data_IF_499104953295
#
_entry.id   IF_499104953295
#
_cell.length_a   1.000
_cell.length_b   1.000
_cell.length_c   1.000
_cell.angle_alpha   90.00
_cell.angle_beta   90.00
_cell.angle_gamma   90.00
#
_symmetry.space_group_name_H-M   'P 1'
#
loop_
_entity.id
_entity.type
_entity.pdbx_description
1 polymer ?
#
# COMPACT_ATOMS: atom_id res chain seq x y z
N UNK A 1 5.64 9.55 -11.34
CA UNK A 1 6.59 9.80 -10.11
C UNK A 1 5.50 9.21 -9.02
N UNK A 2 6.41 8.69 -7.77
CA UNK A 2 5.32 8.33 -6.32
C UNK A 2 6.15 9.31 -5.64
N UNK A 3 5.40 9.74 -5.18
CA UNK A 3 5.11 11.13 -4.33
C UNK A 3 4.47 11.29 -2.98
N UNK A 4 5.73 11.07 -1.81
CA UNK A 4 4.43 11.40 -0.03
C UNK A 4 3.79 12.68 -0.36
N UNK A 5 2.65 12.47 0.46
CA UNK A 5 1.33 13.40 0.93
C UNK A 5 1.38 13.04 2.56
N UNK A 6 2.00 14.58 2.89
CA UNK A 6 2.21 14.72 4.48
C UNK A 6 0.75 15.37 4.81
N UNK A 7 0.95 14.63 6.44
CA UNK A 7 -0.75 14.77 7.32
C UNK A 7 -1.47 16.10 6.73
N UNK A 8 -0.81 17.15 6.68
CA UNK A 8 -0.94 18.46 6.81
C UNK A 8 -1.72 18.38 5.32
N UNK A 9 -1.31 17.98 4.40
CA UNK A 9 -1.79 18.05 2.76
C UNK A 9 -2.84 16.76 2.54
N UNK A 10 -3.28 15.90 3.86
CA UNK A 10 -4.02 14.73 3.46
C UNK A 10 -5.09 15.11 2.82
N UNK A 11 -5.87 16.42 3.23
CA UNK A 11 -7.54 16.93 2.92
C UNK A 11 -7.57 17.01 1.91
N UNK A 12 -6.57 17.90 0.94
CA UNK A 12 -6.74 17.60 -0.48
C UNK A 12 -6.90 15.91 -1.83
N UNK A 13 -5.88 15.24 -0.74
CA UNK A 13 -6.44 13.96 -1.06
C UNK A 13 -7.02 12.91 -1.07
N UNK A 14 -7.52 13.52 0.09
CA UNK A 14 -8.36 12.67 0.40
C UNK A 14 -9.96 11.36 0.01
N UNK A 15 -10.63 12.64 -1.14
CA UNK A 15 -11.74 12.03 -2.15
C UNK A 15 -11.04 10.91 -2.99
N UNK A 16 -10.33 11.09 -3.36
CA UNK A 16 -9.72 10.51 -4.44
C UNK A 16 -9.59 8.76 -3.74
N UNK A 17 -8.36 9.29 -2.87
CA UNK A 17 -8.22 7.93 -1.71
C UNK A 17 -9.41 7.31 -1.39
N UNK A 18 -10.03 7.97 -0.59
CA UNK A 18 -11.32 7.18 -0.02
C UNK A 18 -11.57 6.22 -1.44
N UNK A 19 -12.14 7.16 -2.24
CA UNK A 19 -12.72 6.31 -3.26
C UNK A 19 -12.24 4.60 -3.38
N UNK A 20 -10.72 5.07 -3.79
CA UNK A 20 -9.87 4.18 -4.02
C UNK A 20 -9.58 2.81 -2.81
N UNK A 21 -9.84 3.38 -1.45
CA UNK A 21 -10.16 2.43 -0.47
C UNK A 21 -11.39 1.76 -0.63
N UNK A 22 -12.54 2.37 -1.11
CA UNK A 22 -14.05 1.53 -1.11
C UNK A 22 -13.63 0.76 -2.00
N UNK A 23 -12.97 0.53 -3.15
CA UNK A 23 -12.77 -0.09 -4.01
C UNK A 23 -11.59 -1.14 -4.05
N UNK A 24 -10.93 -1.02 -2.73
CA UNK A 24 -10.21 -2.32 -2.18
C UNK A 24 -11.24 -2.95 -1.37
N UNK A 25 -12.23 -2.06 -0.25
CA UNK A 25 -12.59 -3.23 0.16
C UNK A 25 -13.83 -4.34 -0.36
N UNK A 26 -13.76 -3.64 -1.47
CA UNK A 26 -14.95 -5.07 -2.29
C UNK A 26 -14.08 -6.34 -2.40
N UNK A 27 -12.55 -5.92 -2.14
CA UNK A 27 -11.88 -7.46 -2.46
C UNK A 27 -11.35 -7.85 -1.35
N UNK A 28 -11.14 -7.41 -0.46
CA UNK A 28 -10.36 -7.49 0.83
C UNK A 28 -11.26 -8.13 2.32
N UNK A 29 -10.80 -9.40 2.48
CA UNK A 29 -11.27 -9.95 3.89
C UNK A 29 -10.63 -8.96 5.04
N UNK A 30 -10.33 -7.86 5.18
CA UNK A 30 -9.35 -7.19 6.46
C UNK A 30 -10.95 -5.98 6.53
N UNK A 31 -11.10 -6.03 7.88
CA UNK A 31 -12.12 -5.16 8.93
C UNK A 31 -11.60 -3.32 8.92
N UNK A 32 -10.75 -3.27 8.23
CA UNK A 32 -10.52 -1.58 8.42
C UNK A 32 -11.51 -0.66 7.43
N UNK A 33 -11.99 0.34 7.90
CA UNK A 33 -12.80 1.07 7.10
C UNK A 33 -11.58 2.51 6.39
N UNK A 34 -12.24 3.05 5.58
CA UNK A 34 -11.52 4.08 5.06
C UNK A 34 -11.17 5.32 5.93
N UNK A 35 -12.18 5.27 6.89
CA UNK A 35 -11.94 6.42 8.01
C UNK A 35 -10.45 5.59 8.86
N UNK A 36 -10.62 4.66 9.23
CA UNK A 36 -9.17 3.40 9.91
C UNK A 36 -7.86 4.30 9.26
N UNK A 37 -7.59 3.93 7.74
CA UNK A 37 -7.10 4.55 7.31
C UNK A 37 -6.88 5.87 7.39
N UNK A 38 -7.23 6.65 7.13
CA UNK A 38 -7.14 7.90 7.49
C UNK A 38 -6.81 8.56 8.85
N UNK A 39 -7.23 7.88 9.61
CA UNK A 39 -6.09 8.31 11.26
C UNK A 39 -5.28 7.72 11.48
N UNK A 40 -4.96 6.74 10.80
CA UNK A 40 -3.27 6.38 10.71
C UNK A 40 -2.57 7.20 9.92
N UNK A 41 -3.06 7.80 8.95
CA UNK A 41 -2.60 8.64 7.96
C UNK A 41 -2.21 9.55 9.00
N UNK A 42 -3.15 10.37 9.81
CA UNK A 42 -2.94 11.47 10.10
C UNK A 42 -2.40 11.78 11.20
N UNK A 43 -1.72 10.24 11.95
CA UNK A 43 -1.23 10.28 13.34
C UNK A 43 0.10 9.90 13.18
N UNK A 44 0.36 9.33 11.57
CA UNK A 44 1.73 9.74 11.29
C UNK A 44 2.17 7.90 11.46
N UNK A 45 1.28 6.90 11.47
CA UNK A 45 1.58 5.78 11.75
C UNK A 45 1.18 4.97 10.07
N UNK A 46 0.66 5.43 9.30
CA UNK A 46 1.18 5.04 7.93
C UNK A 46 1.57 6.46 7.13
N UNK A 47 1.91 6.13 5.99
CA UNK A 47 2.19 7.14 5.08
C UNK A 47 1.19 7.13 3.75
N UNK A 48 0.96 8.52 2.68
CA UNK A 48 0.66 7.97 1.79
C UNK A 48 1.64 8.35 0.41
N UNK A 49 1.41 7.68 -0.52
CA UNK A 49 2.10 8.36 -1.94
C UNK A 49 1.17 8.37 -2.81
N UNK A 50 1.43 9.11 -3.65
CA UNK A 50 0.36 9.23 -5.06
C UNK A 50 1.30 9.02 -5.61
N UNK A 51 0.91 8.06 -7.18
CA UNK A 51 1.49 7.92 -7.94
C UNK A 51 0.79 8.66 -9.26
N UNK A 52 1.57 9.46 -10.44
CA UNK A 52 1.54 10.30 -11.46
C UNK A 52 2.73 9.79 -12.51
N UNK A 53 1.74 9.86 -13.48
CA UNK A 53 2.24 9.38 -14.86
C UNK A 53 3.24 10.92 -15.15
N UNK A 54 4.19 10.64 -16.40
CA UNK A 54 5.19 11.60 -16.93
C UNK A 54 4.13 13.00 -17.24
N UNK A 55 3.07 12.91 -17.78
CA UNK A 55 1.98 14.19 -17.96
C UNK A 55 1.28 14.73 -16.63
N UNK A 56 1.60 14.19 -15.67
CA UNK A 56 1.14 14.45 -14.08
C UNK A 56 -0.48 13.34 -14.25
N UNK A 57 -0.73 12.84 -14.68
CA UNK A 57 -1.94 12.50 -14.47
C UNK A 57 -1.95 11.67 -13.45
N UNK A 58 -2.92 11.05 -12.44
CA UNK A 58 -3.37 10.49 -11.21
C UNK A 58 -3.33 8.38 -11.78
N UNK A 59 -2.20 8.30 -11.49
CA UNK A 59 -2.19 6.77 -11.39
C UNK A 59 -2.85 6.05 -10.05
N UNK A 60 -2.79 6.43 -9.46
CA UNK A 60 -3.01 5.53 -8.16
C UNK A 60 -2.11 5.83 -6.53
N UNK A 61 -2.57 5.33 -5.86
CA UNK A 61 -2.04 5.45 -4.47
C UNK A 61 -1.43 4.43 -3.76
N UNK A 62 -0.46 4.34 -2.89
CA UNK A 62 -0.11 3.28 -2.32
C UNK A 62 -0.03 3.70 -0.83
N UNK A 63 -0.54 2.97 0.35
CA UNK A 63 -0.41 3.11 1.71
C UNK A 63 0.50 2.39 2.16
N UNK A 64 1.84 3.02 2.49
CA UNK A 64 2.84 2.17 3.61
C UNK A 64 3.10 2.06 4.47
N UNK A 65 3.30 1.04 5.74
CA UNK A 65 3.51 0.74 6.95
C UNK A 65 4.67 0.94 7.47
N UNK A 66 5.50 1.32 8.37
CA UNK A 66 6.89 0.71 8.85
C UNK A 66 6.55 0.46 10.09
N UNK A 67 6.37 -1.36 10.14
CA UNK A 67 6.05 -2.09 11.01
C UNK A 67 7.97 -3.00 11.62
N UNK A 68 7.64 -3.58 13.02
CA UNK A 68 8.82 -3.82 13.82
C UNK A 68 8.31 -5.19 13.38
N UNK A 69 9.75 -5.97 13.41
CA UNK A 69 10.27 -7.71 13.09
C UNK A 69 10.86 -7.87 14.50
N UNK A 70 10.99 -8.97 15.28
CA UNK A 70 11.93 -9.57 16.12
C UNK A 70 13.37 -9.22 15.79
N UNK A 71 14.06 -9.07 14.52
CA UNK A 71 15.41 -8.32 14.07
C UNK A 71 15.90 -7.70 13.11
N UNK A 72 14.36 -6.49 13.42
CA UNK A 72 14.38 -5.56 12.45
C UNK A 72 13.43 -4.54 11.80
N UNK A 73 13.25 -4.40 10.82
CA UNK A 73 11.61 -3.75 10.97
C UNK A 73 11.35 -4.28 8.96
N UNK A 74 10.11 -4.08 8.76
CA UNK A 74 9.53 -4.14 7.58
C UNK A 74 8.47 -3.24 6.96
N UNK A 75 8.39 -2.70 5.80
CA UNK A 75 7.73 -1.80 4.98
C UNK A 75 6.25 -2.52 4.71
N UNK A 76 5.48 -2.66 5.16
CA UNK A 76 3.71 -2.99 4.42
C UNK A 76 3.40 -2.48 3.66
N UNK A 77 2.94 -2.73 2.41
CA UNK A 77 2.49 -2.23 1.41
C UNK A 77 0.44 -2.50 1.77
N UNK A 78 0.29 -1.44 2.93
CA UNK A 78 -1.05 -1.84 3.57
C UNK A 78 -2.12 -2.01 2.67
N UNK A 79 -2.47 -1.10 1.50
CA UNK A 79 -3.00 -0.68 0.70
C UNK A 79 -2.36 -0.03 -0.90
N UNK A 80 -2.92 -1.05 -1.53
CA UNK A 80 -2.38 -0.30 -3.09
C UNK A 80 -3.62 0.04 -4.43
N UNK A 81 -3.91 0.95 -4.69
CA UNK A 81 -5.00 1.18 -5.55
C UNK A 81 -4.50 1.88 -6.88
N UNK A 82 -5.07 0.90 -7.66
CA UNK A 82 -4.33 1.56 -9.44
C UNK A 82 -5.82 2.33 -9.81
N UNK A 83 -5.38 3.66 -10.21
CA UNK A 83 -6.77 4.47 -10.58
C UNK A 83 -6.95 4.08 -12.45
N UNK A 84 -5.65 3.56 -12.98
CA UNK A 84 -6.00 3.27 -14.29
C UNK A 84 -5.51 1.90 -14.58
N UNK A 85 -5.37 1.39 -15.98
CA UNK A 85 -5.03 0.22 -16.23
C UNK A 85 -3.56 0.01 -15.83
N UNK A 86 -2.93 1.01 -15.88
CA UNK A 86 -1.29 0.58 -15.48
C UNK A 86 -0.68 0.05 -14.41
N UNK A 87 0.49 -0.78 -14.72
CA UNK A 87 0.45 -1.64 -13.87
C UNK A 87 1.47 -0.64 -12.39
N UNK A 88 0.77 -0.45 -11.55
CA UNK A 88 0.74 -0.01 -10.57
C UNK A 88 2.12 0.07 -9.77
N UNK A 89 2.54 -1.48 -9.43
CA UNK A 89 3.20 -2.09 -8.75
C UNK A 89 4.48 -2.05 -9.40
N UNK A 90 4.71 -2.77 -10.85
CA UNK A 90 5.79 -2.91 -11.75
C UNK A 90 6.24 -1.32 -11.58
N UNK A 91 5.35 -0.64 -11.68
CA UNK A 91 5.83 0.97 -12.31
C UNK A 91 7.15 1.30 -10.76
N UNK A 92 6.21 1.30 -9.81
CA UNK A 92 6.45 1.52 -8.51
C UNK A 92 6.87 0.95 -7.58
N UNK A 93 7.40 -0.18 -7.61
CA UNK A 93 8.03 -0.91 -6.70
C UNK A 93 9.45 -0.58 -6.44
N UNK A 94 10.42 -0.08 -7.33
CA UNK A 94 11.83 0.48 -7.60
C UNK A 94 12.04 1.84 -6.17
N UNK A 95 10.14 2.35 -6.38
CA UNK A 95 10.49 3.59 -5.38
C UNK A 95 10.38 3.00 -3.94
N UNK A 96 9.33 2.15 -3.66
CA UNK A 96 8.67 1.70 -2.27
C UNK A 96 10.38 0.90 -1.96
N UNK A 97 10.73 0.53 -2.65
CA UNK A 97 12.14 -0.36 -2.26
C UNK A 97 12.70 1.02 -1.57
N UNK A 98 13.40 2.11 -2.49
CA UNK A 98 13.78 3.16 -2.38
C UNK A 98 13.71 3.84 -1.02
N UNK A 99 12.47 3.63 -0.67
CA UNK A 99 11.85 4.15 0.80
C UNK A 99 11.88 3.21 1.61
N UNK A 100 11.70 1.72 1.82
CA UNK A 100 12.13 0.89 2.39
C UNK A 100 13.67 0.58 2.46
N UNK A 101 15.02 0.80 2.11
CA UNK A 101 15.89 0.72 2.27
C UNK A 101 16.13 2.20 2.99
N UNK A 102 15.76 3.35 2.78
CA UNK A 102 15.98 4.59 3.55
C UNK A 102 15.71 4.57 4.90
N UNK A 103 14.38 4.06 5.26
CA UNK A 103 13.95 3.99 6.48
C UNK A 103 14.47 2.79 7.26
N UNK A 104 15.42 2.24 7.32
CA UNK A 104 15.94 0.93 7.67
C UNK A 104 15.45 0.08 7.29
N UNK A 105 14.61 -0.73 6.86
CA UNK A 105 13.68 -1.77 6.51
C UNK A 105 14.48 -3.13 5.82
N UNK A 106 14.39 -4.37 6.39
CA UNK A 106 14.98 -5.31 5.22
C UNK A 106 14.54 -6.27 4.66
N UNK A 107 12.78 -5.70 4.97
CA UNK A 107 11.80 -6.42 3.67
C UNK A 107 10.70 -5.64 3.30
N UNK A 108 9.73 -5.94 2.41
CA UNK A 108 8.57 -5.62 1.92
C UNK A 108 7.57 -6.43 2.00
N UNK A 109 5.95 -6.36 2.22
CA UNK A 109 5.43 -7.09 2.44
C UNK A 109 4.53 -6.75 2.05
N UNK A 110 3.27 -7.63 1.60
CA UNK A 110 1.88 -7.10 1.36
C UNK A 110 0.95 -8.68 1.33
N UNK A 111 0.12 -8.74 2.13
CA UNK A 111 -1.42 -9.05 2.11
C UNK A 111 -2.14 -9.35 0.85
N UNK A 112 -2.69 -10.55 0.69
CA UNK A 112 -3.95 -10.53 -0.49
C UNK A 112 -5.10 -11.68 -0.06
N UNK A 113 -6.07 -11.49 -0.51
CA UNK A 113 -6.73 -12.55 -0.30
C UNK A 113 -7.25 -13.12 -1.87
N UNK A 114 -6.81 -12.60 -2.97
CA UNK A 114 -6.75 -12.65 -4.49
C UNK A 114 -5.69 -13.43 -4.66
N UNK A 115 -6.02 -14.53 -5.73
CA UNK A 115 -5.55 -16.42 -5.83
C UNK A 115 -4.51 -15.44 -6.99
N UNK A 116 -4.94 -14.25 -7.87
CA UNK A 116 -4.17 -13.74 -9.24
C UNK A 116 -3.18 -13.23 -8.22
N UNK A 117 -2.90 -12.51 -7.53
CA UNK A 117 -1.96 -11.58 -6.63
C UNK A 117 -0.49 -12.68 -7.19
N UNK A 118 -0.81 -14.00 -6.88
CA UNK A 118 0.76 -15.27 -6.77
C UNK A 118 1.21 -15.10 -7.68
N UNK A 119 0.74 -15.11 -8.88
CA UNK A 119 1.55 -14.85 -10.44
C UNK A 119 2.44 -14.04 -10.29
N UNK A 120 1.82 -12.92 -10.35
CA UNK A 120 2.25 -11.14 -10.61
C UNK A 120 3.06 -11.10 -9.00
N UNK A 121 3.09 -11.32 -7.92
CA UNK A 121 3.73 -10.94 -7.01
C UNK A 121 5.34 -11.85 -6.81
N UNK A 122 5.08 -13.07 -7.41
CA UNK A 122 6.46 -14.04 -7.77
C UNK A 122 7.04 -13.02 -9.17
N UNK A 123 6.36 -12.70 -9.91
CA UNK A 123 7.20 -11.74 -11.48
C UNK A 123 7.71 -11.02 -10.51
N UNK A 124 7.34 -10.11 -9.74
CA UNK A 124 7.37 -8.89 -9.03
C UNK A 124 9.13 -8.61 -7.99
N UNK A 125 9.22 -10.30 -7.65
CA UNK A 125 10.50 -10.82 -6.59
C UNK A 125 9.72 -11.52 -5.13
N UNK A 126 8.30 -11.29 -4.78
CA UNK A 126 7.64 -11.62 -3.89
C UNK A 126 7.72 -13.50 -3.53
N UNK A 127 7.59 -13.69 -2.56
CA UNK A 127 7.56 -14.99 -2.48
C UNK A 127 6.49 -15.38 -0.90
N UNK A 128 5.79 -16.17 -0.66
CA UNK A 128 4.68 -16.59 -0.05
C UNK A 128 5.48 -16.83 1.10
N UNK A 129 4.68 -16.62 2.26
CA UNK A 129 5.43 -16.73 3.92
C UNK A 129 4.57 -17.24 4.73
N UNK A 130 2.76 -16.89 4.00
CA UNK A 130 2.20 -17.71 5.63
C UNK A 130 0.85 -17.61 5.32
N UNK A 131 -0.03 -18.45 5.07
CA UNK A 131 -1.65 -18.41 4.98
C UNK A 131 -2.21 -17.92 6.82
N UNK A 132 -2.92 -17.08 6.74
CA UNK A 132 -3.81 -16.67 7.97
C UNK A 132 -4.86 -17.75 7.64
N UNK A 133 -5.71 -17.92 9.05
CA UNK A 133 -6.20 -18.81 9.12
C UNK A 133 -7.43 -18.15 10.62
N UNK A 134 -8.83 -17.90 10.14
CA UNK A 134 -9.79 -17.37 11.01
C UNK A 134 -10.70 -18.30 11.82
N UNK A 135 -11.12 -17.86 12.85
CA UNK A 135 -12.77 -18.71 13.87
C UNK A 135 -13.48 -17.79 13.76
N UNK A 136 -14.38 -17.27 13.13
CA UNK A 136 -14.94 -16.31 14.11
C UNK A 136 -16.41 -17.11 15.43
N UNK A 137 -15.64 -15.85 16.36
CA UNK A 137 -16.42 -16.57 17.45
C UNK A 137 -17.95 -16.27 17.52
#
# INVERSE_FOLDING_TARGET
>A
MLQVIEPKNLAAEWERVRAGLVEIKKATTDDWLPEDVYMALRQGQASLYIGTGAAGEYLGFVVLRLLPTFHGSKVEIWCAHAATKAPLMRTFLPHIQAVARNVGADRISFSSAREEWAAAARRLGFSPKQVSYELTL
#
